data_IF_531238354997
#
_entry.id   IF_531238354997
#
_cell.length_a   1.000
_cell.length_b   1.000
_cell.length_c   1.000
_cell.angle_alpha   90.00
_cell.angle_beta   90.00
_cell.angle_gamma   90.00
#
_symmetry.space_group_name_H-M   'P 1'
#
loop_
_entity.id
_entity.type
_entity.pdbx_description
1 polymer ?
#
# COMPACT_ATOMS: atom_id res chain seq x y z
N UNK A 1 21.61 27.14 2.28
CA UNK A 1 22.75 27.01 2.96
C UNK A 1 23.68 27.19 2.33
N UNK A 2 24.55 28.36 3.20
CA UNK A 2 26.03 29.44 2.38
C UNK A 2 27.16 27.82 2.02
N UNK A 3 27.38 28.44 0.57
CA UNK A 3 28.27 26.85 0.32
C UNK A 3 29.45 26.71 1.21
N UNK A 4 29.73 27.89 2.12
CA UNK A 4 31.29 27.38 3.08
C UNK A 4 30.79 26.81 4.03
N UNK A 5 29.36 26.15 4.46
CA UNK A 5 28.84 24.98 4.91
C UNK A 5 29.28 23.81 4.71
N UNK A 6 28.89 23.14 3.70
CA UNK A 6 28.68 22.29 2.86
C UNK A 6 30.45 21.91 2.71
N UNK A 7 31.43 22.62 2.50
CA UNK A 7 32.86 22.28 2.13
C UNK A 7 33.21 21.75 3.65
N UNK A 8 32.73 21.94 4.74
CA UNK A 8 32.72 21.48 5.93
C UNK A 8 32.44 20.27 6.25
N UNK A 9 31.71 19.50 5.27
CA UNK A 9 30.93 18.33 5.30
C UNK A 9 32.03 16.81 5.06
N UNK A 10 32.65 16.26 5.95
CA UNK A 10 33.59 15.22 5.93
C UNK A 10 32.21 14.18 5.15
N UNK A 11 32.59 13.96 3.97
CA UNK A 11 31.44 12.86 3.04
C UNK A 11 32.07 12.07 3.09
N UNK A 12 31.61 10.49 2.71
CA UNK A 12 32.01 9.21 2.36
C UNK A 12 31.07 9.25 1.12
N UNK A 13 32.14 9.15 -0.10
CA UNK A 13 31.63 9.82 -1.38
C UNK A 13 31.68 8.26 -1.78
N UNK A 14 31.70 7.34 -1.22
CA UNK A 14 31.16 5.77 -1.89
C UNK A 14 29.85 5.72 -1.44
N UNK A 15 28.92 6.44 -0.31
CA UNK A 15 28.03 5.84 0.46
C UNK A 15 27.01 7.13 0.14
N UNK A 16 27.31 8.57 0.38
CA UNK A 16 26.97 9.56 -0.07
C UNK A 16 27.76 10.85 -1.04
N UNK A 17 26.69 10.99 -2.24
CA UNK A 17 27.20 12.51 -2.84
C UNK A 17 25.82 13.46 -2.41
N UNK A 18 26.33 14.66 -2.77
CA UNK A 18 25.40 15.61 -2.50
C UNK A 18 25.54 16.80 -3.65
N UNK A 19 24.61 17.13 -4.24
CA UNK A 19 24.41 18.02 -5.19
C UNK A 19 23.55 19.08 -5.04
N UNK A 20 24.18 20.57 -5.67
CA UNK A 20 23.11 21.55 -5.07
C UNK A 20 22.10 22.14 -6.45
N UNK A 21 21.05 21.51 -6.42
CA UNK A 21 19.62 21.89 -7.22
C UNK A 21 19.25 22.99 -7.43
N UNK A 22 19.02 24.25 -6.16
CA UNK A 22 18.62 25.20 -6.30
C UNK A 22 18.48 26.18 -5.28
N UNK A 23 17.68 26.73 -4.76
CA UNK A 23 17.27 27.64 -4.14
C UNK A 23 15.63 27.39 -3.99
N UNK A 24 14.89 26.89 -2.65
CA UNK A 24 13.52 27.41 -3.14
C UNK A 24 12.87 27.75 -1.95
N UNK A 25 11.83 28.26 -1.61
CA UNK A 25 10.96 29.41 -0.84
C UNK A 25 10.38 28.59 0.10
N UNK A 26 9.32 27.59 -0.11
CA UNK A 26 9.17 26.53 0.53
C UNK A 26 9.85 25.40 1.23
N UNK A 27 9.88 24.78 2.20
CA UNK A 27 10.51 23.74 3.18
C UNK A 27 10.10 22.77 2.59
N UNK A 28 10.81 21.41 2.42
CA UNK A 28 9.80 20.41 1.94
C UNK A 28 9.61 19.45 3.03
N UNK A 29 8.56 18.84 3.05
CA UNK A 29 7.92 18.10 4.43
C UNK A 29 7.52 16.65 3.82
N UNK A 30 7.45 15.95 4.58
CA UNK A 30 7.18 14.34 4.14
C UNK A 30 5.67 14.52 3.51
N UNK A 31 6.11 13.35 2.29
CA UNK A 31 4.69 13.94 1.57
C UNK A 31 4.76 14.65 0.27
N UNK A 32 5.30 15.82 0.33
CA UNK A 32 5.99 16.53 -0.86
C UNK A 32 6.20 15.78 -2.21
N UNK A 33 6.45 14.35 -2.16
CA UNK A 33 6.92 14.18 -3.53
C UNK A 33 5.96 13.76 -4.04
N UNK A 34 6.05 13.38 -5.76
CA UNK A 34 5.10 13.41 -6.30
C UNK A 34 5.08 11.87 -6.52
N UNK A 35 6.30 10.68 -5.87
CA UNK A 35 6.42 9.49 -6.42
C UNK A 35 7.75 9.31 -6.42
N UNK A 36 8.43 7.62 -6.28
CA UNK A 36 9.79 7.38 -7.28
C UNK A 36 10.05 6.40 -8.27
N UNK A 37 10.81 6.99 -8.56
CA UNK A 37 11.08 6.13 -10.13
C UNK A 37 11.92 5.00 -9.57
N UNK A 38 11.63 3.23 -9.88
CA UNK A 38 12.79 2.25 -8.84
C UNK A 38 13.54 1.98 -10.76
N UNK A 39 14.55 1.32 -10.14
CA UNK A 39 15.41 0.40 -11.26
C UNK A 39 16.00 -0.35 -10.52
N UNK A 40 15.34 -2.10 -10.56
CA UNK A 40 15.55 -3.17 -9.86
C UNK A 40 15.90 -4.35 -10.95
N UNK A 41 17.05 -4.67 -10.54
CA UNK A 41 17.68 -5.92 -11.35
C UNK A 41 17.31 -7.20 -10.01
N UNK A 42 16.50 -7.97 -10.77
CA UNK A 42 16.45 -9.65 -9.89
C UNK A 42 17.00 -10.87 -10.93
N UNK A 43 17.99 -10.92 -10.18
CA UNK A 43 18.49 -12.30 -10.30
C UNK A 43 18.00 -13.61 -10.27
N UNK A 44 18.41 -14.27 -11.01
CA UNK A 44 18.60 -16.06 -10.95
C UNK A 44 17.10 -16.18 -10.87
N UNK A 45 16.54 -15.58 -12.33
CA UNK A 45 15.00 -15.24 -12.49
C UNK A 45 14.70 -16.97 -13.10
N UNK A 46 13.25 -17.65 -12.89
CA UNK A 46 12.87 -19.05 -13.20
C UNK A 46 13.50 -19.25 -14.87
N UNK A 47 13.42 -20.00 -15.50
CA UNK A 47 13.33 -20.21 -16.90
C UNK A 47 12.32 -20.22 -17.32
N UNK A 48 10.81 -20.16 -16.84
CA UNK A 48 9.93 -19.68 -17.36
C UNK A 48 9.34 -18.46 -17.46
N UNK A 49 10.02 -17.56 -16.44
CA UNK A 49 10.10 -15.74 -16.63
C UNK A 49 9.97 -15.55 -17.80
N UNK A 50 10.86 -15.92 -19.06
CA UNK A 50 10.50 -15.24 -20.74
C UNK A 50 8.71 -15.60 -20.76
N UNK A 51 7.84 -16.19 -20.36
CA UNK A 51 6.51 -16.56 -20.27
C UNK A 51 5.87 -15.55 -19.43
N UNK A 52 5.91 -15.65 -18.07
CA UNK A 52 4.97 -15.16 -17.42
C UNK A 52 5.51 -13.48 -16.88
N UNK A 53 6.72 -12.99 -17.15
CA UNK A 53 6.83 -11.70 -17.09
C UNK A 53 6.07 -10.67 -18.05
N UNK A 54 6.04 -10.71 -19.22
CA UNK A 54 4.82 -10.02 -20.38
C UNK A 54 3.63 -10.54 -19.63
N UNK A 55 2.99 -11.49 -19.46
CA UNK A 55 1.63 -11.81 -19.31
C UNK A 55 1.46 -10.84 -17.55
N UNK A 56 2.07 -11.10 -17.05
CA UNK A 56 2.18 -10.44 -15.16
C UNK A 56 2.29 -8.68 -15.54
N UNK A 57 3.06 -8.52 -16.35
CA UNK A 57 3.86 -6.73 -16.58
C UNK A 57 2.40 -6.05 -17.32
N UNK A 58 1.89 -6.54 -17.99
CA UNK A 58 1.20 -6.38 -19.43
C UNK A 58 -0.68 -6.55 -18.52
N UNK A 59 -0.86 -7.32 -17.13
CA UNK A 59 -2.20 -6.97 -16.41
C UNK A 59 -1.36 -6.14 -15.39
N UNK A 60 -0.51 -5.83 -14.79
CA UNK A 60 0.09 -4.81 -14.08
C UNK A 60 -0.02 -3.24 -14.37
N UNK A 61 -0.20 -3.17 -15.57
CA UNK A 61 -0.58 -1.93 -16.77
C UNK A 61 -2.01 -1.99 -16.65
N UNK A 62 -2.75 -2.48 -16.64
CA UNK A 62 -4.08 -2.44 -17.28
C UNK A 62 -4.95 -2.49 -15.94
N UNK A 63 -4.04 -3.56 -14.96
CA UNK A 63 -5.51 -3.34 -13.78
C UNK A 63 -4.87 -3.10 -12.51
N UNK A 64 -3.35 -2.26 -12.54
CA UNK A 64 -2.52 -1.41 -11.39
C UNK A 64 -1.93 -2.51 -10.56
N UNK A 65 -1.50 -2.24 -9.49
CA UNK A 65 -0.55 -3.00 -8.86
C UNK A 65 -1.17 -3.28 -7.41
N UNK A 66 -1.35 -3.88 -7.01
CA UNK A 66 -1.95 -3.99 -5.62
C UNK A 66 -1.60 -3.27 -4.77
N UNK A 67 -2.21 -2.36 -3.82
CA UNK A 67 -1.63 -1.14 -2.96
C UNK A 67 -1.30 -1.68 -1.33
N UNK A 68 -0.42 -3.14 -1.34
CA UNK A 68 -0.29 -3.17 -0.25
C UNK A 68 0.64 -2.97 0.86
N UNK A 69 0.31 -2.78 2.23
CA UNK A 69 1.11 -2.70 3.33
C UNK A 69 2.38 -3.95 3.05
N UNK A 70 3.61 -3.34 2.72
CA UNK A 70 4.78 -3.98 2.96
C UNK A 70 5.40 -4.95 4.22
N UNK A 71 6.13 -5.51 3.80
CA UNK A 71 6.55 -6.60 5.27
C UNK A 71 7.07 -5.28 6.10
N UNK A 72 7.73 -4.16 6.16
CA UNK A 72 8.50 -3.28 6.39
C UNK A 72 7.14 -2.14 7.59
N UNK A 73 6.00 -2.78 7.51
CA UNK A 73 5.03 -1.99 8.09
C UNK A 73 4.95 -3.42 9.23
N UNK A 74 5.00 -4.32 8.88
CA UNK A 74 4.29 -5.08 9.97
C UNK A 74 5.83 -5.56 10.96
N UNK A 75 6.81 -4.79 10.60
CA UNK A 75 7.96 -4.96 11.46
C UNK A 75 8.61 -6.68 11.60
N UNK A 76 10.17 -6.54 11.98
CA UNK A 76 10.80 -7.84 11.27
C UNK A 76 10.38 -8.98 12.08
N UNK A 77 9.32 -8.93 13.14
CA UNK A 77 8.76 -10.83 13.21
C UNK A 77 7.30 -10.91 12.60
N UNK A 78 6.92 -9.95 12.25
CA UNK A 78 5.49 -10.14 11.30
C UNK A 78 4.29 -9.90 12.14
N UNK A 79 4.47 -10.20 13.72
CA UNK A 79 3.67 -10.16 14.64
C UNK A 79 2.79 -8.83 15.14
N UNK A 80 3.61 -7.64 14.67
CA UNK A 80 3.50 -6.31 15.16
C UNK A 80 1.63 -6.41 15.24
N UNK A 81 1.63 -6.47 14.61
CA UNK A 81 0.02 -6.37 14.17
C UNK A 81 -1.22 -6.53 15.79
N UNK A 82 -0.44 -8.12 16.20
CA UNK A 82 -1.33 -8.67 17.59
C UNK A 82 -0.90 -7.34 18.58
N UNK A 83 0.04 -7.27 18.64
CA UNK A 83 0.29 -6.12 19.49
C UNK A 83 -1.10 -4.89 19.79
N UNK A 84 -0.66 -4.39 18.21
CA UNK A 84 -1.65 -3.47 17.80
C UNK A 84 -2.97 -4.25 18.50
N UNK A 85 -3.89 -4.71 18.25
CA UNK A 85 -5.09 -5.47 18.60
C UNK A 85 -4.89 -5.47 20.03
N UNK A 86 -3.80 -6.00 20.81
CA UNK A 86 -4.59 -6.31 22.16
C UNK A 86 -4.53 -4.75 22.45
N UNK A 87 -3.52 -3.53 22.08
CA UNK A 87 -3.18 -2.33 22.47
C UNK A 87 -5.12 -1.08 22.60
N UNK A 88 -5.94 -1.67 21.73
CA UNK A 88 -7.20 -1.27 21.28
C UNK A 88 -8.23 -2.10 22.69
N UNK A 89 -7.72 -3.01 22.97
CA UNK A 89 -9.16 -3.13 24.26
C UNK A 89 -7.74 -3.55 26.01
N UNK A 90 -6.45 -3.18 25.77
CA UNK A 90 -5.51 -2.89 26.70
C UNK A 90 -5.68 -1.49 27.33
N UNK A 91 -6.21 -0.88 27.91
CA UNK A 91 -5.84 0.21 28.40
C UNK A 91 -4.89 0.32 29.18
N UNK A 92 -4.88 -0.39 29.87
CA UNK A 92 -3.34 -0.53 30.95
C UNK A 92 -2.35 -0.63 30.09
N UNK A 93 -2.34 -1.55 29.54
CA UNK A 93 -0.54 -1.83 28.73
C UNK A 93 -0.74 -0.37 27.98
N UNK A 94 -1.97 0.11 27.12
CA UNK A 94 -1.86 1.30 25.62
C UNK A 94 -1.01 1.87 26.74
N UNK A 95 -1.43 2.66 28.17
CA UNK A 95 -1.07 3.66 28.80
C UNK A 95 0.42 3.66 29.20
N UNK A 96 1.08 2.26 29.37
CA UNK A 96 2.27 1.71 29.43
C UNK A 96 3.48 2.40 28.67
N UNK A 97 2.61 2.66 26.88
CA UNK A 97 3.31 3.20 26.24
C UNK A 97 3.48 4.37 25.46
N UNK A 98 4.84 4.65 24.92
CA UNK A 98 4.89 6.27 24.47
C UNK A 98 3.92 6.58 23.02
N UNK A 99 3.47 7.69 23.00
CA UNK A 99 2.58 8.05 21.93
C UNK A 99 2.66 7.20 20.39
N UNK A 100 3.97 7.71 20.11
CA UNK A 100 4.93 7.26 18.86
C UNK A 100 4.86 5.49 18.98
N UNK A 101 5.18 4.86 19.71
CA UNK A 101 5.45 3.42 19.76
C UNK A 101 3.80 2.26 19.95
N UNK A 102 3.03 3.46 20.55
CA UNK A 102 1.76 2.55 20.11
C UNK A 102 0.95 3.07 18.93
N UNK A 103 1.34 4.03 18.01
CA UNK A 103 0.77 4.35 16.75
C UNK A 103 1.29 4.08 15.79
N UNK A 104 2.24 3.36 16.12
CA UNK A 104 3.60 2.33 15.26
C UNK A 104 2.84 0.81 14.81
N UNK A 105 2.63 0.27 16.14
CA UNK A 105 1.55 -0.85 16.36
C UNK A 105 0.22 -0.70 15.96
N UNK A 106 -0.40 0.30 16.42
CA UNK A 106 -2.18 0.49 15.88
C UNK A 106 -1.75 0.65 14.13
N UNK A 107 -1.13 1.30 13.53
CA UNK A 107 -1.23 1.58 12.02
C UNK A 107 -0.71 -0.10 11.72
N UNK A 108 0.53 -0.97 12.40
CA UNK A 108 0.76 -2.02 11.88
C UNK A 108 -0.71 -2.94 11.75
N UNK A 109 -1.85 -2.72 13.15
CA UNK A 109 -3.33 -3.81 12.86
C UNK A 109 -3.98 -3.29 12.16
N UNK A 110 -3.61 -1.68 11.55
CA UNK A 110 -4.88 -1.46 10.55
C UNK A 110 -3.86 -1.90 9.21
N UNK A 111 -2.58 -1.82 9.06
CA UNK A 111 -2.20 -2.21 7.67
C UNK A 111 -2.37 -3.54 7.71
N UNK A 112 -2.71 -4.51 8.25
CA UNK A 112 -2.69 -6.28 8.69
C UNK A 112 -4.36 -6.52 7.79
N UNK A 113 -5.48 -5.72 8.21
CA UNK A 113 -7.04 -5.36 7.97
C UNK A 113 -6.60 -4.35 6.58
N UNK A 114 -5.97 -3.76 5.95
CA UNK A 114 -6.35 -3.17 4.65
C UNK A 114 -5.79 -4.69 3.80
N UNK A 115 -4.46 -4.97 4.32
CA UNK A 115 -4.01 -6.40 3.27
C UNK A 115 -5.03 -7.20 3.24
N UNK A 116 -5.78 -7.93 4.39
CA UNK A 116 -6.80 -8.71 4.05
C UNK A 116 -8.05 -8.59 3.31
N UNK A 117 -8.67 -7.13 3.28
CA UNK A 117 -10.04 -6.89 2.58
C UNK A 117 -9.14 -6.49 0.84
N UNK A 118 -7.86 -6.20 0.43
CA UNK A 118 -7.31 -6.11 -0.92
C UNK A 118 -7.22 -7.57 -1.01
N UNK A 119 -6.59 -8.50 -0.65
CA UNK A 119 -7.00 -9.62 -1.05
C UNK A 119 -8.34 -10.23 -1.72
N UNK A 120 -8.93 -10.14 -0.83
CA UNK A 120 -10.52 -10.87 -0.83
C UNK A 120 -10.94 -9.67 -1.88
N UNK A 121 -10.85 -8.73 -2.41
CA UNK A 121 -10.96 -7.73 -3.60
C UNK A 121 -9.92 -7.99 -4.85
N UNK A 122 -8.97 -9.26 -4.71
CA UNK A 122 -7.29 -9.02 -5.71
C UNK A 122 -7.85 -9.67 -7.01
N UNK A 123 -8.99 -10.57 -7.25
CA UNK A 123 -9.62 -10.72 -8.45
C UNK A 123 -10.62 -9.87 -9.24
N UNK A 124 -11.08 -8.87 -8.56
CA UNK A 124 -11.60 -7.65 -9.50
C UNK A 124 -11.54 -6.51 -8.61
N UNK A 125 -10.15 -6.35 -8.46
CA UNK A 125 -9.24 -5.14 -7.91
C UNK A 125 -9.15 -4.24 -8.17
N UNK A 126 -9.70 -3.83 -10.15
CA UNK A 126 -10.25 -3.24 -11.24
C UNK A 126 -11.33 -2.51 -11.26
N UNK A 127 -12.01 -3.42 -10.29
CA UNK A 127 -13.86 -3.04 -10.42
C UNK A 127 -14.50 -2.39 -9.32
N UNK A 128 -15.18 -1.27 -10.16
CA UNK A 128 -15.81 -0.61 -8.93
C UNK A 128 -17.05 -1.11 -9.24
N UNK A 129 -17.55 -0.96 -7.42
CA UNK A 129 -19.00 -1.74 -6.75
C UNK A 129 -19.30 -0.73 -6.57
N UNK A 130 -20.85 -0.93 -6.39
CA UNK A 130 -22.18 -0.16 -5.57
C UNK A 130 -21.92 -0.36 -4.18
N UNK A 131 -22.06 1.00 -3.31
CA UNK A 131 -21.62 1.08 -2.10
C UNK A 131 -19.77 0.67 -1.68
N UNK A 132 -18.92 1.18 -2.88
CA UNK A 132 -17.67 1.01 -2.56
C UNK A 132 -17.18 2.35 -2.01
N UNK A 133 -16.59 2.88 -1.11
CA UNK A 133 -15.50 4.11 -1.39
C UNK A 133 -14.77 4.09 -2.02
N UNK A 134 -14.54 5.39 -3.06
CA UNK A 134 -13.52 5.74 -4.62
C UNK A 134 -12.90 6.45 -3.94
N UNK A 135 -11.37 6.56 -3.87
CA UNK A 135 -10.65 7.44 -3.96
C UNK A 135 -10.36 8.13 -5.30
N UNK A 136 -10.11 9.62 -5.57
CA UNK A 136 -9.42 10.36 -6.61
C UNK A 136 -8.27 10.86 -6.31
N UNK A 137 -7.45 9.74 -7.23
CA UNK A 137 -6.12 10.15 -7.25
C UNK A 137 -5.25 11.28 -7.20
N UNK A 138 -6.01 12.30 -8.12
CA UNK A 138 -5.53 13.55 -8.02
C UNK A 138 -5.01 14.04 -7.17
N UNK A 139 -6.09 13.83 -5.51
CA UNK A 139 -6.17 14.70 -4.14
C UNK A 139 -6.64 13.74 -3.22
N UNK A 140 -6.53 12.57 -3.27
CA UNK A 140 -7.00 11.86 -2.27
C UNK A 140 -8.70 11.63 -1.62
N UNK A 141 -9.60 12.69 -2.32
CA UNK A 141 -10.86 12.72 -1.66
C UNK A 141 -11.21 11.39 -2.27
N UNK A 142 -12.13 10.91 -1.26
CA UNK A 142 -13.16 10.31 -1.09
C UNK A 142 -14.64 10.25 -1.04
N UNK A 143 -14.96 9.54 -2.00
CA UNK A 143 -16.82 9.33 -2.23
C UNK A 143 -17.23 8.17 -2.51
N UNK A 144 -19.02 7.81 -2.16
CA UNK A 144 -19.60 6.82 -2.25
C UNK A 144 -19.82 6.46 -3.23
N UNK A 145 -19.33 5.29 -3.90
CA UNK A 145 -20.39 4.92 -5.09
C UNK A 145 -21.38 4.50 -5.28
N UNK A 146 -22.54 5.47 -5.83
CA UNK A 146 -23.58 5.05 -5.83
C UNK A 146 -24.17 4.59 -6.99
N UNK A 147 -23.61 4.77 -8.20
CA UNK A 147 -23.70 4.13 -9.60
C UNK A 147 -22.02 3.86 -10.22
N UNK A 148 -22.39 2.70 -10.53
CA UNK A 148 -20.75 1.60 -10.72
C UNK A 148 -20.61 1.55 -11.87
N UNK A 149 -21.56 1.66 -13.06
CA UNK A 149 -21.57 1.39 -14.19
C UNK A 149 -20.30 3.12 -14.64
N UNK A 150 -21.53 3.85 -14.15
CA UNK A 150 -21.00 5.67 -14.59
C UNK A 150 -19.62 5.65 -14.36
N UNK A 151 -19.06 5.15 -12.88
CA UNK A 151 -17.63 5.90 -12.12
C UNK A 151 -16.50 4.50 -12.70
N UNK A 152 -16.86 3.79 -13.19
CA UNK A 152 -16.31 2.50 -13.63
C UNK A 152 -14.93 2.63 -14.93
N UNK A 153 -15.15 3.88 -15.74
CA UNK A 153 -15.03 4.30 -16.57
C UNK A 153 -13.23 4.91 -16.16
N UNK A 154 -14.00 6.21 -15.28
CA UNK A 154 -12.70 6.93 -14.32
C UNK A 154 -11.83 5.74 -14.03
N UNK A 155 -12.59 4.72 -13.02
CA UNK A 155 -11.81 3.46 -12.62
C UNK A 155 -10.61 2.87 -13.67
N UNK A 156 -10.97 2.91 -14.89
CA UNK A 156 -10.31 2.31 -16.00
C UNK A 156 -9.13 3.24 -16.14
N UNK A 157 -9.25 4.43 -16.30
CA UNK A 157 -8.19 5.34 -16.38
C UNK A 157 -7.51 6.23 -15.03
N UNK A 158 -7.22 5.05 -14.17
CA UNK A 158 -6.97 5.70 -12.54
C UNK A 158 -7.31 6.87 -12.42
N UNK A 159 -8.44 7.49 -12.79
CA UNK A 159 -8.76 9.16 -12.43
C UNK A 159 -9.17 8.66 -10.89
N UNK A 160 -9.82 7.45 -10.49
CA UNK A 160 -10.31 6.70 -9.23
C UNK A 160 -9.65 5.67 -8.76
N UNK A 161 -10.09 5.09 -7.44
CA UNK A 161 -9.34 3.94 -7.26
C UNK A 161 -10.43 3.26 -6.23
N UNK A 162 -11.11 2.23 -6.28
CA UNK A 162 -11.75 1.64 -4.98
C UNK A 162 -10.82 1.62 -3.55
N UNK A 163 -11.43 1.55 -2.63
CA UNK A 163 -10.47 2.01 -1.29
C UNK A 163 -11.07 1.03 -0.39
N UNK A 164 -9.72 0.58 0.41
CA UNK A 164 -9.89 -0.34 2.03
C UNK A 164 -9.64 0.67 3.03
N UNK A 165 -11.00 0.72 4.03
CA UNK A 165 -10.62 1.11 5.30
C UNK A 165 -9.29 0.96 6.27
N UNK A 166 -8.49 1.93 6.02
CA UNK A 166 -7.89 2.19 7.70
C UNK A 166 -8.78 2.56 8.72
N UNK A 167 -9.48 1.52 9.60
CA UNK A 167 -10.53 2.17 10.76
C UNK A 167 -9.85 2.96 11.60
N UNK A 168 -11.46 3.63 12.31
CA UNK A 168 -10.82 4.94 13.09
C UNK A 168 -12.15 5.83 13.15
N UNK A 169 -12.36 6.44 14.51
CA UNK A 169 -13.67 7.33 15.02
C UNK A 169 -14.06 7.64 13.96
N UNK A 170 -13.41 8.41 12.53
CA UNK A 170 -14.76 9.32 11.48
C UNK A 170 -14.50 8.54 10.15
N UNK A 171 -14.40 7.16 10.12
CA UNK A 171 -14.00 6.62 8.88
C UNK A 171 -15.14 6.22 8.48
N UNK A 172 -15.64 6.53 7.21
CA UNK A 172 -17.27 5.68 6.75
C UNK A 172 -16.89 4.39 6.28
N UNK A 173 -17.35 3.53 6.61
CA UNK A 173 -17.66 2.22 6.40
C UNK A 173 -18.18 1.93 4.84
N UNK A 174 -17.88 1.10 4.19
CA UNK A 174 -18.70 0.95 2.53
C UNK A 174 -19.70 -0.14 2.74
N UNK A 175 -20.51 0.17 1.77
CA UNK A 175 -21.76 -0.39 1.83
C UNK A 175 -21.92 -1.85 0.99
N UNK A 176 -22.97 -2.19 0.52
CA UNK A 176 -22.60 -3.60 -0.39
C UNK A 176 -21.81 -4.41 -0.08
N UNK A 177 -21.83 -5.23 -1.00
CA UNK A 177 -20.80 -6.48 -0.72
C UNK A 177 -19.54 -5.84 -0.56
N UNK A 178 -18.66 -4.48 -1.15
CA UNK A 178 -17.55 -3.76 -0.26
C UNK A 178 -17.48 -3.92 1.09
N UNK A 179 -18.39 -3.35 1.89
CA UNK A 179 -19.22 -3.16 2.76
C UNK A 179 -18.75 -4.72 4.10
N UNK A 180 -19.64 -5.89 2.89
CA UNK A 180 -19.51 -7.30 3.71
C UNK A 180 -18.13 -7.78 3.75
N UNK A 181 -17.32 -7.42 3.34
CA UNK A 181 -15.86 -7.78 2.64
C UNK A 181 -15.37 -7.17 4.43
N UNK A 182 -15.26 -5.52 4.54
CA UNK A 182 -14.91 -5.03 5.74
C UNK A 182 -15.06 -5.66 6.84
N UNK A 183 -16.65 -5.90 6.72
CA UNK A 183 -17.39 -6.41 7.78
C UNK A 183 -16.86 -8.10 8.65
N UNK A 184 -16.81 -8.89 7.63
CA UNK A 184 -16.69 -10.04 7.58
C UNK A 184 -14.84 -9.94 8.31
N UNK A 185 -13.77 -9.01 7.35
CA UNK A 185 -12.56 -8.94 7.88
C UNK A 185 -12.27 -8.81 9.48
N UNK A 186 -13.16 -7.96 10.13
CA UNK A 186 -13.53 -7.58 11.32
C UNK A 186 -13.46 -8.72 12.05
N UNK A 187 -15.07 -9.15 11.30
CA UNK A 187 -15.56 -10.19 12.26
C UNK A 187 -14.75 -11.43 12.58
N UNK A 188 -13.62 -12.00 11.75
CA UNK A 188 -12.45 -12.77 11.38
C UNK A 188 -11.37 -12.70 12.75
N UNK A 189 -11.39 -11.06 12.71
CA UNK A 189 -10.69 -11.01 14.19
C UNK A 189 -11.41 -10.73 15.23
N UNK A 190 -12.20 -10.85 15.73
CA UNK A 190 -13.11 -11.10 17.02
C UNK A 190 -13.48 -9.75 17.46
N UNK A 191 -13.19 -8.68 16.52
CA UNK A 191 -13.92 -7.13 16.57
C UNK A 191 -15.26 -7.05 16.10
N UNK A 192 -15.81 -5.91 16.13
CA UNK A 192 -17.05 -5.13 15.34
C UNK A 192 -16.37 -4.08 14.50
N UNK A 193 -17.33 -3.21 14.09
CA UNK A 193 -16.68 -2.16 13.42
C UNK A 193 -17.03 -1.04 14.48
N UNK A 194 -17.98 -0.85 15.17
CA UNK A 194 -18.75 -0.73 16.53
C UNK A 194 -17.33 -0.46 17.87
N UNK A 195 -16.77 -1.54 18.00
CA UNK A 195 -15.80 -1.59 19.25
C UNK A 195 -14.11 -1.29 18.34
N UNK A 196 -14.31 -1.09 17.10
CA UNK A 196 -12.83 -0.66 16.69
C UNK A 196 -13.06 1.01 16.52
N UNK A 197 -13.99 1.61 16.48
CA UNK A 197 -14.36 3.27 16.07
C UNK A 197 -14.98 3.29 17.65
N UNK A 198 -14.79 2.74 18.58
CA UNK A 198 -14.39 3.41 19.93
C UNK A 198 -13.34 2.98 20.44
N UNK A 199 -13.09 1.88 20.09
CA UNK A 199 -11.04 1.97 20.56
C UNK A 199 -9.71 2.55 19.55
N UNK A 200 -10.92 3.35 18.46
CA UNK A 200 -9.78 4.37 17.63
C UNK A 200 -10.16 5.57 18.33
N UNK A 201 -11.24 6.09 19.03
CA UNK A 201 -11.62 7.35 19.27
C UNK A 201 -10.66 7.40 20.79
N UNK A 202 -10.75 6.47 21.00
CA UNK A 202 -10.19 5.94 22.49
C UNK A 202 -8.22 6.46 22.68
N UNK A 203 -7.90 5.80 21.33
CA UNK A 203 -6.61 5.72 21.31
C UNK A 203 -6.46 7.60 20.09
N UNK A 204 -7.09 7.83 19.69
CA UNK A 204 -7.14 9.19 19.38
C UNK A 204 -6.76 9.13 17.46
N UNK A 205 -7.17 8.01 17.28
CA UNK A 205 -6.70 8.48 15.04
C UNK A 205 -8.41 8.23 14.82
N UNK A 206 -8.31 9.33 14.15
CA UNK A 206 -9.47 9.19 13.01
C UNK A 206 -9.67 8.19 11.70
N UNK A 207 -8.50 7.45 11.08
CA UNK A 207 -8.91 6.77 10.44
C UNK A 207 -9.18 7.09 9.08
N UNK A 208 -8.63 6.58 8.31
CA UNK A 208 -8.61 7.10 6.42
C UNK A 208 -9.09 5.91 5.36
N UNK A 209 -9.27 6.40 4.15
CA UNK A 209 -9.25 5.51 3.14
C UNK A 209 -8.27 5.25 2.32
N UNK A 210 -7.90 4.05 2.12
CA UNK A 210 -6.55 4.27 1.43
C UNK A 210 -6.96 3.65 -0.06
N UNK A 211 -6.52 3.41 -1.51
CA UNK A 211 -6.85 3.13 -2.63
C UNK A 211 -6.53 1.44 -2.46
N UNK A 212 -7.15 0.91 -2.94
CA UNK A 212 -6.88 -0.97 -3.29
C UNK A 212 -5.83 -1.04 -4.01
N UNK A 213 -5.88 -0.13 -5.44
CA UNK A 213 -4.78 -0.15 -6.33
C UNK A 213 -3.98 0.84 -6.77
N UNK A 214 -2.96 1.20 -7.29
CA UNK A 214 -1.93 2.42 -7.69
C UNK A 214 -1.68 1.87 -9.37
N UNK A 215 -1.69 2.87 -10.35
CA UNK A 215 -0.78 2.99 -11.30
C UNK A 215 0.55 2.21 -11.58
N UNK A 216 0.52 1.75 -12.21
CA UNK A 216 2.01 1.38 -12.61
C UNK A 216 2.84 2.13 -13.83
N UNK A 217 3.32 3.42 -14.08
CA UNK A 217 3.99 4.32 -14.81
C UNK A 217 5.26 4.14 -15.33
N UNK A 218 5.36 4.39 -16.52
CA UNK A 218 6.79 4.42 -17.40
C UNK A 218 7.68 2.92 -16.60
N UNK A 219 6.28 1.76 -17.39
CA UNK A 219 7.16 0.68 -16.91
C UNK A 219 7.96 0.09 -18.30
N UNK A 220 9.28 -0.44 -17.75
CA UNK A 220 9.91 -0.80 -18.89
C UNK A 220 10.59 -1.91 -18.62
N UNK A 221 10.71 -3.03 -19.24
CA UNK A 221 11.49 -4.44 -18.39
C UNK A 221 12.35 -5.08 -19.44
N UNK A 222 13.67 -5.47 -19.44
CA UNK A 222 14.27 -6.29 -20.35
C UNK A 222 14.94 -7.76 -19.47
N UNK A 223 14.93 -8.71 -19.83
CA UNK A 223 15.27 -9.79 -19.45
C UNK A 223 15.97 -10.56 -20.85
N UNK A 224 17.75 -10.97 -19.78
CA UNK A 224 18.86 -11.42 -20.15
C UNK A 224 19.01 -12.82 -19.73
N UNK A 225 18.83 -13.51 -20.25
CA UNK A 225 19.18 -14.91 -19.75
C UNK A 225 18.36 -15.03 -18.21
N UNK A 226 19.45 -15.07 -17.25
CA UNK A 226 18.03 -15.35 -15.58
C UNK A 226 18.30 -13.91 -15.03
N UNK A 227 18.66 -12.98 -15.56
CA UNK A 227 18.42 -11.30 -15.26
C UNK A 227 17.37 -11.02 -15.63
N UNK A 228 16.53 -10.13 -14.95
CA UNK A 228 14.94 -9.26 -15.33
C UNK A 228 15.86 -8.04 -14.48
N UNK A 229 15.82 -6.70 -15.77
CA UNK A 229 15.77 -5.64 -15.31
C UNK A 229 14.94 -4.89 -15.22
N UNK A 230 13.75 -3.92 -14.37
CA UNK A 230 12.76 -3.62 -14.23
C UNK A 230 12.90 -2.02 -13.99
N UNK A 231 12.32 -0.83 -14.91
CA UNK A 231 12.20 0.76 -14.22
C UNK A 231 10.75 0.72 -14.56
N UNK A 232 9.88 1.27 -13.23
CA UNK A 232 8.74 1.94 -13.18
C UNK A 232 8.74 3.18 -12.47
N UNK A 233 7.72 3.46 -12.12
CA UNK A 233 7.03 4.86 -11.28
C UNK A 233 6.07 4.73 -10.89
N UNK A 234 6.27 4.98 -9.04
CA UNK A 234 4.88 4.56 -8.45
C UNK A 234 4.60 5.70 -7.65
N UNK A 235 3.35 6.20 -7.62
CA UNK A 235 3.25 7.05 -6.49
C UNK A 235 3.63 7.27 -4.99
N UNK A 236 3.09 8.00 -4.00
CA UNK A 236 3.63 8.59 -2.73
C UNK A 236 2.89 7.71 -2.02
N UNK A 237 4.03 6.49 -1.00
CA UNK A 237 3.34 6.05 0.05
C UNK A 237 3.09 4.09 -0.98
N UNK A 238 3.46 4.15 -2.28
CA UNK A 238 3.34 3.02 -2.63
C UNK A 238 4.76 2.33 -2.42
N UNK A 239 4.62 0.57 -2.63
CA UNK A 239 5.99 0.09 -2.24
C UNK A 239 6.48 -0.91 -3.61
N UNK A 240 7.52 -0.71 -4.01
CA UNK A 240 8.06 -1.13 -5.30
C UNK A 240 7.93 -3.18 -4.76
N UNK A 241 7.75 -3.88 -3.44
CA UNK A 241 7.84 -4.55 -2.74
C UNK A 241 6.62 -5.01 -3.70
N UNK A 242 5.56 -4.53 -3.59
CA UNK A 242 3.90 -4.78 -4.51
C UNK A 242 4.24 -5.46 -5.47
N UNK A 243 5.19 -4.25 -6.47
CA UNK A 243 5.56 -4.77 -7.74
C UNK A 243 5.84 -5.94 -8.05
N UNK A 244 7.14 -6.52 -7.31
CA UNK A 244 8.11 -7.70 -7.17
C UNK A 244 7.45 -8.80 -6.93
N UNK A 245 5.93 -8.60 -5.68
CA UNK A 245 5.59 -9.59 -5.30
C UNK A 245 4.61 -10.26 -5.97
N UNK A 246 4.11 -9.54 -6.86
CA UNK A 246 3.06 -10.11 -8.17
C UNK A 246 3.97 -10.78 -9.19
N UNK A 247 5.39 -10.36 -9.49
CA UNK A 247 6.41 -11.17 -10.26
C UNK A 247 6.41 -12.15 -10.23
N UNK A 248 6.98 -12.62 -9.08
CA UNK A 248 7.82 -13.36 -7.44
C UNK A 248 6.35 -14.81 -7.34
N UNK A 249 5.37 -14.53 -7.76
CA UNK A 249 4.26 -15.39 -7.41
C UNK A 249 4.69 -16.48 -8.00
N UNK A 250 4.99 -17.66 -7.52
CA UNK A 250 5.13 -18.99 -8.35
C UNK A 250 3.90 -19.29 -8.39
N UNK A 251 3.44 -19.77 -9.50
CA UNK A 251 2.05 -20.52 -9.91
C UNK A 251 1.91 -21.46 -8.39
N UNK A 252 0.89 -20.97 -7.60
CA UNK A 252 0.16 -21.46 -6.56
C UNK A 252 -0.97 -22.73 -6.75
N UNK A 253 -1.09 -22.43 -8.57
CA UNK A 253 -1.69 -23.64 -8.72
C UNK A 253 -0.75 -24.54 -9.38
N UNK A 254 0.39 -25.15 -9.81
CA UNK A 254 1.00 -26.46 -10.09
C UNK A 254 1.39 -27.25 -8.81
N UNK A 255 1.35 -26.49 -8.00
CA UNK A 255 1.38 -27.52 -6.60
C UNK A 255 0.19 -28.51 -5.84
N UNK A 256 -0.92 -28.45 -6.24
CA UNK A 256 -1.70 -28.97 -6.27
C UNK A 256 -2.29 -30.41 -7.32
N UNK A 257 -1.31 -30.25 -7.92
CA UNK A 257 -1.21 -31.64 -9.41
C UNK A 257 0.14 -33.06 -9.16
N UNK A 258 0.84 -32.30 -7.93
CA UNK A 258 1.49 -33.67 -7.69
C UNK A 258 1.46 -33.68 -5.85
N UNK A 259 -0.05 -33.83 -5.40
CA UNK A 259 0.43 -34.71 -4.57
C UNK A 259 -1.00 -35.32 -4.15
#
# INVERSE_FOLDING_TARGET
VAPERLDRLKLDEQLLSVEILGLHRNRLRPGHHAGNRFKLVMRDVATHAHETVPLVTDMLVRRGVPNYFGPQRQGRSGQNYQIGAELLVDPARRNKMSRSKRMWYLNAYQSHFFNDMLARRLDRLDRILVGDWAMKMENGACFLVEDAEKEQPRADRFEISPTGILFGSRVSWAGGEPGEIERAVVAESGATPESLTEAAKSCGFRGERRSLRIPLAELEWVLEGSVLTLSFSLPPGAYATSVLRELMKADSQAAENVR
#
